data_IF_563048404615
#
_entry.id   IF_563048404615
#
_cell.length_a   1.000
_cell.length_b   1.000
_cell.length_c   1.000
_cell.angle_alpha   90.00
_cell.angle_beta   90.00
_cell.angle_gamma   90.00
#
_symmetry.space_group_name_H-M   'P 1'
#
loop_
_entity.id
_entity.type
_entity.pdbx_description
1 polymer ?
#
# COMPACT_ATOMS: atom_id res chain seq x y z
N UNK A 1 30.14 0.14 46.87
CA UNK A 1 29.18 -0.44 46.00
C UNK A 1 28.63 0.08 44.54
N UNK A 2 29.24 -0.16 43.48
CA UNK A 2 29.13 0.89 42.44
C UNK A 2 27.70 -0.37 42.10
N UNK A 3 26.64 0.24 41.66
CA UNK A 3 25.72 -0.73 40.68
C UNK A 3 25.71 -0.33 39.10
N UNK A 4 26.22 -1.62 38.22
CA UNK A 4 26.31 -1.58 37.15
C UNK A 4 24.87 -1.49 36.24
N UNK A 5 25.11 -0.28 35.10
CA UNK A 5 23.25 -0.03 34.14
C UNK A 5 23.69 -1.32 33.65
N UNK A 6 21.99 -2.18 33.21
CA UNK A 6 22.01 -2.98 32.31
C UNK A 6 22.21 -2.49 30.39
N UNK A 7 23.32 -3.12 30.22
CA UNK A 7 23.74 -3.17 28.85
C UNK A 7 22.44 -3.08 27.89
N UNK A 8 22.13 -1.99 27.06
CA UNK A 8 20.88 -1.90 25.87
C UNK A 8 22.35 -2.60 24.85
N UNK A 9 21.43 -4.08 24.60
CA UNK A 9 22.36 -4.98 23.46
C UNK A 9 21.59 -4.52 22.19
N UNK A 10 22.07 -5.01 21.22
CA UNK A 10 21.71 -3.80 19.89
C UNK A 10 20.44 -4.70 19.33
N UNK A 11 19.21 -4.15 19.09
CA UNK A 11 17.94 -4.61 18.65
C UNK A 11 18.44 -5.25 17.71
N UNK A 12 17.68 -6.70 17.44
CA UNK A 12 17.97 -7.52 16.38
C UNK A 12 17.10 -6.96 15.11
N UNK A 13 17.87 -6.53 14.45
CA UNK A 13 17.16 -6.21 13.06
C UNK A 13 16.06 -7.76 12.32
N UNK A 14 14.55 -7.17 12.27
CA UNK A 14 13.61 -8.03 11.85
C UNK A 14 14.57 -8.75 10.66
N UNK A 15 14.36 -9.86 10.62
CA UNK A 15 15.02 -10.91 9.70
C UNK A 15 13.54 -10.66 8.37
N UNK A 16 13.51 -9.53 7.80
CA UNK A 16 12.53 -9.84 6.34
C UNK A 16 12.84 -11.43 5.73
N UNK A 17 11.84 -12.05 6.04
CA UNK A 17 11.63 -13.27 5.30
C UNK A 17 11.83 -13.24 3.60
N UNK A 18 13.32 -13.61 3.32
CA UNK A 18 13.09 -13.74 1.78
C UNK A 18 11.62 -13.81 0.84
N UNK A 19 11.30 -13.36 0.00
CA UNK A 19 10.20 -13.65 -0.64
C UNK A 19 9.68 -15.22 -0.75
N UNK A 20 8.77 -15.45 0.56
CA UNK A 20 7.87 -16.85 0.66
C UNK A 20 6.58 -16.21 0.02
N UNK A 21 6.80 -17.03 -1.48
CA UNK A 21 5.44 -17.35 -2.39
C UNK A 21 4.39 -17.86 -1.77
N UNK A 22 3.62 -17.38 -0.99
CA UNK A 22 2.39 -18.11 -0.11
C UNK A 22 1.98 -19.34 -1.04
N UNK A 23 1.11 -19.94 -0.48
CA UNK A 23 0.30 -21.06 -1.03
C UNK A 23 -0.81 -20.35 -1.21
N UNK A 24 -1.34 -21.13 -2.31
CA UNK A 24 -2.85 -21.04 -2.66
C UNK A 24 -3.75 -21.57 -2.15
N UNK A 25 -5.29 -20.49 -1.33
CA UNK A 25 -5.72 -20.98 -0.70
C UNK A 25 -7.11 -20.40 -0.69
N UNK A 26 -7.94 -20.95 -0.57
CA UNK A 26 -9.33 -20.31 -0.46
C UNK A 26 -9.51 -19.07 0.73
N UNK A 27 -9.72 -18.25 0.13
CA UNK A 27 -10.39 -17.18 0.82
C UNK A 27 -11.92 -16.80 0.71
N UNK A 28 -12.69 -16.24 1.36
CA UNK A 28 -13.89 -16.10 0.95
C UNK A 28 -14.18 -14.41 1.55
N UNK A 29 -15.09 -14.05 0.55
CA UNK A 29 -15.54 -12.47 0.56
C UNK A 29 -16.42 -12.51 2.11
N UNK A 30 -15.95 -11.80 2.92
CA UNK A 30 -16.68 -11.20 4.28
C UNK A 30 -17.30 -9.92 4.21
N UNK A 31 -16.87 -8.25 3.31
CA UNK A 31 -17.53 -7.89 3.04
C UNK A 31 -17.00 -7.09 1.86
N UNK A 32 -17.83 -6.56 1.08
CA UNK A 32 -17.69 -5.60 -0.15
C UNK A 32 -18.73 -4.52 0.02
N UNK A 33 -17.60 -3.08 -0.52
CA UNK A 33 -18.21 -2.00 -0.28
C UNK A 33 -17.84 -0.70 -1.45
N UNK A 34 -18.04 -0.21 -2.20
CA UNK A 34 -17.85 0.56 -3.32
C UNK A 34 -17.79 2.49 -2.65
N UNK A 35 -16.47 2.32 -2.31
CA UNK A 35 -15.66 4.05 -1.52
C UNK A 35 -16.46 5.06 -2.59
N UNK A 36 -15.94 4.66 -4.30
CA UNK A 36 -16.17 5.22 -5.25
C UNK A 36 -16.49 4.50 -6.43
N UNK A 37 -17.39 5.39 -7.34
CA UNK A 37 -17.68 4.89 -8.39
C UNK A 37 -16.81 3.87 -9.24
N UNK A 38 -16.05 3.75 -9.22
CA UNK A 38 -14.66 3.10 -9.72
C UNK A 38 -13.43 1.97 -9.26
N UNK A 39 -14.12 2.06 -7.71
CA UNK A 39 -13.30 1.62 -6.68
C UNK A 39 -14.07 0.30 -6.22
N UNK A 40 -13.85 -0.57 -6.03
CA UNK A 40 -14.24 -1.66 -4.84
C UNK A 40 -13.09 -1.73 -3.64
N UNK A 41 -14.28 -1.99 -2.69
CA UNK A 41 -13.23 -2.34 -1.37
C UNK A 41 -13.53 -3.87 -1.14
N UNK A 42 -12.94 -5.21 -0.79
CA UNK A 42 -13.47 -6.20 -0.31
C UNK A 42 -12.50 -6.73 0.87
N UNK A 43 -13.26 -6.78 1.92
CA UNK A 43 -12.72 -7.87 3.37
C UNK A 43 -12.94 -9.45 2.68
N UNK A 44 -11.78 -10.13 2.88
CA UNK A 44 -11.77 -11.22 2.80
C UNK A 44 -11.12 -12.07 4.19
N UNK A 45 -11.66 -13.19 4.50
CA UNK A 45 -11.56 -13.85 5.32
C UNK A 45 -10.37 -15.09 4.93
N UNK A 46 -8.79 -15.39 5.41
CA UNK A 46 -8.24 -16.10 4.32
C UNK A 46 -7.71 -16.92 6.09
N UNK A 47 -8.12 -18.61 5.73
CA UNK A 47 -7.55 -19.42 6.94
C UNK A 47 -5.92 -19.76 7.03
N UNK A 48 -5.91 -19.87 8.07
CA UNK A 48 -4.39 -20.12 8.00
C UNK A 48 -3.08 -18.96 7.58
N UNK A 49 -3.62 -17.66 7.13
CA UNK A 49 -2.72 -17.06 6.67
C UNK A 49 -1.17 -16.59 7.21
N UNK A 50 -0.26 -16.34 6.47
CA UNK A 50 0.76 -15.99 6.95
C UNK A 50 1.08 -14.31 6.92
N UNK A 51 1.04 -13.95 8.19
CA UNK A 51 1.38 -12.34 8.42
C UNK A 51 1.91 -11.69 7.05
N UNK A 52 1.27 -10.74 7.04
CA UNK A 52 2.20 -9.75 5.56
C UNK A 52 2.66 -8.81 6.15
N UNK A 53 3.75 -8.27 5.42
CA UNK A 53 4.38 -6.95 5.83
C UNK A 53 3.75 -6.14 4.91
N UNK A 54 3.69 -4.74 5.60
CA UNK A 54 3.12 -3.37 4.69
C UNK A 54 3.50 -3.44 3.67
N UNK A 55 3.01 -3.37 2.58
CA UNK A 55 4.00 -2.97 1.50
C UNK A 55 3.82 -4.21 0.94
N UNK A 56 3.42 -5.72 1.18
CA UNK A 56 3.42 -6.79 0.41
C UNK A 56 2.37 -6.97 -0.62
N UNK A 57 1.77 -7.54 -1.38
CA UNK A 57 0.54 -7.86 -2.06
C UNK A 57 0.10 -9.02 -2.14
N UNK A 58 -1.06 -9.68 -2.75
CA UNK A 58 -1.60 -11.04 -2.91
C UNK A 58 -1.71 -11.29 -4.25
N UNK A 59 -1.98 -12.27 -4.60
CA UNK A 59 -2.27 -12.33 -6.05
C UNK A 59 -3.32 -13.56 -6.01
N UNK A 60 -4.82 -12.70 -6.54
CA UNK A 60 -6.03 -13.15 -6.92
C UNK A 60 -5.96 -13.89 -8.21
N UNK A 61 -6.74 -15.04 -7.96
CA UNK A 61 -7.35 -15.96 -9.39
C UNK A 61 -8.42 -16.17 -9.65
N UNK A 62 -9.54 -15.98 -10.22
CA UNK A 62 -10.25 -16.57 -11.01
C UNK A 62 -10.28 -17.56 -11.87
N UNK A 63 -11.50 -18.62 -11.82
CA UNK A 63 -11.39 -19.77 -12.12
C UNK A 63 -13.16 -20.26 -13.28
N UNK A 64 -12.74 -19.85 -14.19
CA UNK A 64 -13.92 -20.41 -15.10
C UNK A 64 -14.25 -21.62 -15.37
N UNK A 65 -15.49 -22.05 -15.30
CA UNK A 65 -16.76 -23.43 -15.45
C UNK A 65 -15.73 -24.46 -16.62
N UNK A 66 -14.78 -23.58 -17.31
CA UNK A 66 -14.02 -24.23 -18.60
C UNK A 66 -12.47 -24.78 -17.99
N UNK A 67 -12.06 -24.33 -16.93
CA UNK A 67 -10.96 -24.34 -16.50
C UNK A 67 -10.09 -23.30 -17.32
N UNK A 68 -10.63 -22.03 -17.90
CA UNK A 68 -9.73 -21.20 -18.01
C UNK A 68 -9.79 -20.09 -16.64
N UNK A 69 -8.15 -19.56 -16.47
CA UNK A 69 -8.15 -18.92 -15.37
C UNK A 69 -7.55 -17.33 -15.50
N UNK A 70 -8.14 -16.70 -14.39
CA UNK A 70 -7.32 -14.79 -14.87
C UNK A 70 -6.84 -14.63 -13.66
N UNK A 71 -5.70 -13.89 -13.46
CA UNK A 71 -4.76 -13.46 -12.58
C UNK A 71 -4.76 -12.75 -11.99
N UNK A 72 -4.37 -11.78 -10.75
CA UNK A 72 -3.83 -10.34 -10.95
C UNK A 72 -3.36 -10.06 -9.60
N UNK A 73 -2.19 -9.28 -9.41
CA UNK A 73 -1.51 -8.59 -8.01
C UNK A 73 -2.40 -7.45 -7.45
N UNK A 74 -2.49 -7.42 -6.26
CA UNK A 74 -3.23 -6.07 -5.57
C UNK A 74 -2.26 -5.89 -4.19
N UNK A 75 -1.79 -4.65 -3.27
CA UNK A 75 -1.31 -4.35 -2.86
C UNK A 75 -2.20 -4.68 -1.41
N UNK A 76 -2.02 -5.36 -0.34
CA UNK A 76 -3.07 -5.51 0.93
C UNK A 76 -3.17 -3.69 1.46
N UNK A 77 -4.45 -3.83 1.58
CA UNK A 77 -4.61 -2.25 2.22
C UNK A 77 -4.58 -2.37 3.95
N UNK A 78 -5.12 -3.99 4.70
CA UNK A 78 -4.91 -3.89 5.77
C UNK A 78 -3.72 -4.23 6.44
N UNK A 79 -3.40 -3.93 7.62
CA UNK A 79 -1.95 -3.91 8.25
C UNK A 79 -1.86 -5.55 8.82
N UNK A 80 -0.92 -6.09 9.26
CA UNK A 80 -0.57 -7.31 9.51
C UNK A 80 -0.98 -7.92 10.81
N UNK A 81 -1.14 -6.87 11.86
CA UNK A 81 -2.15 -7.18 12.33
C UNK A 81 -3.87 -7.33 12.81
N UNK A 82 -4.29 -6.81 11.59
CA UNK A 82 -5.83 -6.81 11.48
C UNK A 82 -6.28 -8.17 10.73
N UNK A 83 -7.68 -8.40 11.12
CA UNK A 83 -7.75 -9.81 11.47
C UNK A 83 -8.70 -9.78 9.63
N UNK A 84 -8.34 -11.20 8.80
CA UNK A 84 -8.64 -11.00 7.32
C UNK A 84 -7.21 -9.84 6.50
N UNK A 85 -8.18 -10.32 5.13
CA UNK A 85 -6.87 -9.39 4.10
C UNK A 85 -8.24 -8.14 3.96
N UNK A 86 -7.75 -6.93 3.51
CA UNK A 86 -8.07 -5.69 3.23
C UNK A 86 -7.88 -5.77 1.56
N UNK A 87 -8.32 -5.24 0.49
CA UNK A 87 -7.72 -5.26 -1.25
C UNK A 87 -9.16 -4.30 -1.56
N UNK A 88 -8.19 -3.09 -1.84
CA UNK A 88 -9.22 -1.92 -2.68
C UNK A 88 -8.60 -2.18 -4.25
N UNK A 89 -9.32 -2.36 -5.07
CA UNK A 89 -9.35 -2.46 -6.50
C UNK A 89 -9.69 -1.33 -6.89
N UNK A 90 -9.37 -0.84 -8.64
CA UNK A 90 -9.65 -0.04 -9.08
C UNK A 90 -10.25 -0.96 -10.20
N UNK A 91 -11.51 -0.73 -10.77
CA UNK A 91 -12.33 -1.18 -11.73
C UNK A 91 -11.60 -0.94 -13.24
N UNK A 92 -11.11 -1.31 -13.90
CA UNK A 92 -10.59 -0.95 -15.44
C UNK A 92 -11.70 -1.49 -16.69
N UNK A 93 -12.23 -0.82 -17.01
CA UNK A 93 -13.21 -1.24 -18.38
C UNK A 93 -13.21 -2.58 -18.95
N UNK A 94 -11.76 -2.80 -19.56
CA UNK A 94 -11.18 -4.11 -19.99
C UNK A 94 -10.42 -5.03 -18.87
N UNK A 95 -10.86 -4.89 -17.76
CA UNK A 95 -10.12 -5.79 -16.29
C UNK A 95 -11.04 -6.60 -16.19
N UNK A 96 -10.83 -7.71 -16.68
CA UNK A 96 -11.47 -9.38 -16.46
C UNK A 96 -12.01 -9.32 -14.96
N UNK A 97 -10.25 -9.39 -14.06
CA UNK A 97 -10.60 -9.77 -12.44
C UNK A 97 -11.22 -8.32 -11.86
N UNK A 98 -11.03 -7.20 -12.14
CA UNK A 98 -11.09 -6.10 -11.15
C UNK A 98 -12.69 -5.56 -11.70
N UNK A 99 -13.08 -6.35 -13.06
CA UNK A 99 -14.55 -6.18 -13.21
C UNK A 99 -15.48 -7.28 -12.67
N UNK A 100 -14.85 -8.21 -12.59
CA UNK A 100 -15.68 -9.43 -11.68
C UNK A 100 -15.99 -9.11 -9.91
N UNK A 101 -14.85 -8.36 -9.55
CA UNK A 101 -15.08 -7.86 -8.12
C UNK A 101 -15.60 -6.41 -8.61
N UNK A 102 -15.98 -6.05 -8.87
CA UNK A 102 -17.06 -4.56 -9.15
C UNK A 102 -17.96 -4.97 -9.09
N UNK A 103 -18.38 -5.52 -9.95
CA UNK A 103 -20.01 -5.98 -10.87
C UNK A 103 -20.57 -7.04 -10.47
N UNK A 104 -19.95 -8.42 -10.32
CA UNK A 104 -20.29 -9.71 -10.28
C UNK A 104 -20.33 -10.18 -8.67
N UNK A 105 -19.18 -9.93 -8.16
CA UNK A 105 -18.70 -10.87 -7.23
C UNK A 105 -19.55 -10.18 -5.53
N UNK A 106 -20.10 -11.48 -4.68
CA UNK A 106 -21.18 -11.49 -3.67
C UNK A 106 -20.21 -11.62 -2.16
N UNK A 107 -20.97 -11.20 -1.03
CA UNK A 107 -20.06 -11.75 0.18
C UNK A 107 -20.79 -13.15 0.34
N UNK A 108 -19.85 -13.82 0.42
CA UNK A 108 -19.79 -15.69 0.52
C UNK A 108 -18.87 -16.06 -0.69
N UNK A 109 -18.93 -15.66 -1.41
CA UNK A 109 -17.54 -15.98 -2.48
C UNK A 109 -16.56 -16.42 -2.21
N UNK A 110 -15.90 -17.98 -2.52
CA UNK A 110 -14.58 -18.02 -2.52
C UNK A 110 -14.02 -17.92 -3.49
N UNK A 111 -12.73 -17.50 -3.34
CA UNK A 111 -11.59 -16.87 -4.64
C UNK A 111 -10.13 -17.30 -3.97
N UNK A 112 -9.83 -17.84 -4.91
CA UNK A 112 -8.01 -17.94 -4.29
C UNK A 112 -7.21 -17.46 -4.86
N UNK A 113 -6.60 -17.17 -3.50
CA UNK A 113 -5.39 -16.76 -2.72
C UNK A 113 -4.60 -16.98 -2.61
N UNK A 114 -2.82 -15.73 -3.24
CA UNK A 114 -1.86 -16.53 -2.50
C UNK A 114 -1.29 -15.34 -2.13
N UNK A 115 -0.95 -15.34 -0.86
CA UNK A 115 0.07 -14.24 -0.10
C UNK A 115 0.48 -14.91 1.10
N UNK A 116 1.29 -14.18 2.04
CA UNK A 116 2.35 -12.46 1.04
C UNK A 116 2.82 -12.76 0.18
N UNK A 117 3.11 -11.89 -0.60
CA UNK A 117 4.10 -11.96 -1.60
C UNK A 117 4.79 -10.34 -2.03
N UNK A 118 6.19 -10.77 -2.52
CA UNK A 118 7.31 -9.39 -2.47
C UNK A 118 7.87 -9.19 -1.26
N UNK A 119 8.94 -8.55 -1.50
CA UNK A 119 10.01 -7.99 -0.41
C UNK A 119 10.57 -6.72 -0.93
N UNK A 120 10.46 -6.32 -1.49
CA UNK A 120 11.40 -5.19 -2.03
C UNK A 120 10.39 -3.77 -1.46
N UNK A 121 9.68 -3.61 -1.65
CA UNK A 121 8.22 -2.50 -1.68
C UNK A 121 7.65 -2.99 0.12
N UNK A 122 8.55 -3.09 0.97
CA UNK A 122 8.33 -3.64 2.47
C UNK A 122 8.75 -2.12 3.79
N UNK A 123 7.79 -1.98 4.18
CA UNK A 123 8.06 -1.29 5.59
C UNK A 123 8.41 -2.55 6.84
N UNK A 124 9.50 -2.17 7.43
CA UNK A 124 9.73 -2.96 8.41
C UNK A 124 9.13 -2.52 10.01
N UNK A 125 8.51 -1.45 10.23
CA UNK A 125 7.49 -1.26 11.57
C UNK A 125 9.04 -0.11 12.02
N UNK A 126 10.04 -0.16 11.59
CA UNK A 126 10.84 0.85 12.79
C UNK A 126 11.58 1.31 11.69
N UNK A 127 12.42 1.32 10.95
CA UNK A 127 13.32 2.61 9.97
C UNK A 127 12.30 3.68 9.40
N UNK A 128 12.77 4.84 9.90
CA UNK A 128 12.34 6.30 8.64
C UNK A 128 11.77 6.36 7.60
N UNK A 129 10.93 6.34 7.83
CA UNK A 129 10.46 6.08 6.02
C UNK A 129 9.82 7.73 5.63
N UNK A 130 9.63 8.18 4.10
CA UNK A 130 8.89 8.47 3.37
C UNK A 130 8.21 7.61 2.61
N UNK A 131 6.90 8.00 2.57
CA UNK A 131 5.90 7.39 1.15
C UNK A 131 5.21 8.15 -0.03
N UNK A 132 5.55 7.72 -0.56
CA UNK A 132 4.74 8.67 -2.15
C UNK A 132 3.61 7.93 -2.79
N UNK A 133 2.46 7.74 -2.97
CA UNK A 133 1.37 7.42 -3.26
C UNK A 133 0.62 8.11 -4.43
N UNK A 134 0.56 7.31 -5.60
CA UNK A 134 -0.23 8.05 -7.00
C UNK A 134 -1.60 7.11 -6.76
N UNK A 135 -2.55 7.92 -6.79
CA UNK A 135 -4.15 7.19 -6.93
C UNK A 135 -4.44 6.26 -6.16
N UNK A 136 -4.65 4.86 -6.84
CA UNK A 136 -4.69 3.46 -6.09
C UNK A 136 -2.93 3.15 -5.18
N UNK A 137 -2.38 3.40 -5.93
CA UNK A 137 -0.99 3.80 -5.12
C UNK A 137 -0.46 3.98 -3.70
N UNK A 138 -1.99 4.28 -3.08
CA UNK A 138 -2.10 4.84 -2.05
C UNK A 138 -1.98 3.25 -0.94
N UNK A 139 -2.83 2.55 -1.44
CA UNK A 139 -3.34 1.36 -0.90
C UNK A 139 -2.26 1.24 0.17
N UNK A 140 -0.57 0.62 -0.21
CA UNK A 140 -0.02 -0.01 0.69
C UNK A 140 0.54 0.82 1.46
N UNK A 141 0.32 2.08 1.52
CA UNK A 141 0.85 3.14 2.43
C UNK A 141 -0.06 3.22 3.70
N UNK A 142 -1.67 3.21 3.03
CA UNK A 142 -2.62 2.88 4.39
C UNK A 142 -2.33 1.87 5.10
N UNK A 143 -2.30 0.46 5.03
CA UNK A 143 -1.00 -0.46 5.79
C UNK A 143 -0.22 -0.12 6.41
N UNK A 144 0.88 0.96 6.18
CA UNK A 144 2.51 1.18 6.87
C UNK A 144 1.78 1.98 7.64
N UNK A 145 0.46 3.19 7.31
CA UNK A 145 0.12 3.63 8.44
C UNK A 145 -0.64 3.53 9.58
N UNK A 146 -1.55 2.28 9.22
CA UNK A 146 -2.44 1.45 10.12
C UNK A 146 -1.14 0.47 11.48
N UNK A 147 -0.16 -0.04 10.41
CA UNK A 147 0.84 -0.60 11.28
C UNK A 147 1.82 0.28 12.41
N UNK A 148 2.29 1.63 11.71
CA UNK A 148 3.24 2.46 12.75
C UNK A 148 2.27 2.65 13.72
N UNK A 149 0.88 3.32 13.77
CA UNK A 149 -0.18 3.29 14.67
C UNK A 149 -0.46 2.48 15.43
N UNK A 150 -0.68 1.08 14.99
CA UNK A 150 -0.50 0.48 15.90
C UNK A 150 0.55 -0.58 16.93
N UNK A 151 2.09 -0.26 16.13
CA UNK A 151 3.12 0.25 16.81
C UNK A 151 3.57 1.40 17.50
N UNK A 152 2.80 1.91 18.13
CA UNK A 152 2.52 3.44 18.70
C UNK A 152 4.25 4.32 18.28
N UNK A 153 4.37 4.17 16.95
CA UNK A 153 5.51 4.49 16.46
C UNK A 153 5.04 5.45 14.73
N UNK A 154 3.99 6.32 14.81
CA UNK A 154 3.26 6.83 13.81
C UNK A 154 4.23 8.02 13.27
N UNK A 155 5.05 8.49 14.00
CA UNK A 155 6.22 9.45 13.57
C UNK A 155 7.45 8.93 12.33
N UNK A 156 7.45 7.65 12.08
CA UNK A 156 8.29 6.84 11.32
C UNK A 156 7.91 6.68 10.16
N UNK A 157 6.70 7.12 9.45
CA UNK A 157 6.21 6.81 8.62
C UNK A 157 5.35 7.94 8.26
N UNK A 158 6.14 9.16 6.81
CA UNK A 158 5.76 10.10 6.51
C UNK A 158 5.27 10.19 4.96
N UNK A 159 3.98 10.35 5.10
CA UNK A 159 3.00 10.14 3.40
C UNK A 159 2.57 11.24 2.74
N UNK A 160 2.74 10.90 1.47
CA UNK A 160 2.27 12.13 0.71
C UNK A 160 1.43 11.25 -0.03
N UNK A 161 0.02 11.46 -0.69
CA UNK A 161 -0.49 11.00 -1.56
C UNK A 161 -1.09 12.16 -2.48
N UNK A 162 -1.22 11.17 -3.97
CA UNK A 162 -1.71 12.45 -4.93
C UNK A 162 -2.36 11.51 -6.33
N UNK A 163 -3.93 12.26 -6.32
CA UNK A 163 -4.53 11.95 -7.44
C UNK A 163 -5.16 13.23 -7.86
N UNK A 164 -5.96 12.67 -8.87
CA UNK A 164 -7.04 13.68 -9.81
C UNK A 164 -8.06 14.45 -8.43
N UNK A 165 -8.80 14.13 -7.83
CA UNK A 165 -9.41 15.00 -6.35
C UNK A 165 -9.43 14.51 -5.28
N UNK A 166 -9.49 14.73 -4.53
CA UNK A 166 -9.72 14.32 -2.75
C UNK A 166 -10.49 12.92 -2.97
N UNK A 167 -11.79 12.78 -3.56
CA UNK A 167 -12.17 11.55 -3.85
C UNK A 167 -12.15 10.63 -4.44
N UNK A 168 -10.97 11.06 -4.83
CA UNK A 168 -10.36 9.92 -5.81
C UNK A 168 -9.10 8.88 -4.35
N UNK A 169 -8.70 9.75 -3.73
CA UNK A 169 -7.83 9.01 -2.18
C UNK A 169 -7.74 8.06 -1.94
N UNK A 170 -7.84 6.70 -1.71
CA UNK A 170 -8.53 5.66 -1.07
C UNK A 170 -7.89 5.92 0.52
N UNK A 171 -8.91 5.90 1.42
CA UNK A 171 -9.00 5.62 2.90
C UNK A 171 -8.86 7.28 3.17
N UNK A 172 -8.47 7.94 2.71
CA UNK A 172 -8.80 9.81 2.54
C UNK A 172 -8.37 10.31 3.93
N UNK A 173 -9.47 10.06 4.43
CA UNK A 173 -9.72 10.63 5.86
C UNK A 173 -8.94 10.36 7.19
N UNK A 174 -8.49 8.89 6.95
CA UNK A 174 -7.43 7.86 7.61
C UNK A 174 -6.10 8.37 7.92
N UNK A 175 -5.81 8.64 5.87
CA UNK A 175 -4.92 9.43 5.81
C UNK A 175 -4.28 10.58 6.21
N UNK A 176 -5.79 11.85 5.96
CA UNK A 176 -5.65 12.89 6.47
C UNK A 176 -5.05 13.16 8.56
N UNK A 177 -5.83 12.31 8.82
CA UNK A 177 -5.61 12.02 10.52
C UNK A 177 -4.49 11.24 11.00
N UNK A 178 -3.53 10.67 9.76
CA UNK A 178 -2.42 10.59 10.10
C UNK A 178 -1.48 11.35 10.02
N UNK A 179 -1.70 12.95 9.58
CA UNK A 179 -1.39 14.18 9.01
C UNK A 179 -0.54 13.81 7.77
N UNK A 180 -0.86 13.04 7.01
CA UNK A 180 -0.44 12.75 5.22
C UNK A 180 -0.95 14.06 4.64
N UNK A 181 0.11 14.46 3.35
CA UNK A 181 0.29 15.56 2.20
C UNK A 181 -0.70 15.19 1.34
N UNK A 182 -2.21 15.83 0.96
CA UNK A 182 -2.83 15.26 0.50
C UNK A 182 -2.73 16.18 -0.80
N UNK A 183 -2.31 15.82 -1.95
CA UNK A 183 -2.05 16.65 -3.35
C UNK A 183 -2.88 16.40 -4.29
N UNK A 184 -4.03 17.35 -4.85
CA UNK A 184 -5.07 16.96 -5.86
C UNK A 184 -4.99 17.96 -7.13
N UNK A 185 -4.87 17.13 -8.55
CA UNK A 185 -3.73 17.87 -9.30
C UNK A 185 -5.62 18.42 -10.39
N UNK A 186 -7.10 18.30 -10.46
CA UNK A 186 -7.65 18.70 -10.92
C UNK A 186 -8.57 19.81 -10.06
N UNK A 187 -8.71 19.54 -8.61
CA UNK A 187 -9.82 20.54 -7.87
C UNK A 187 -8.60 20.65 -6.57
N UNK A 188 -9.10 21.54 -5.95
CA UNK A 188 -8.74 22.34 -4.68
C UNK A 188 -9.35 21.05 -4.07
N UNK A 189 -8.32 21.02 -3.00
CA UNK A 189 -8.40 20.68 -1.84
C UNK A 189 -7.65 21.03 -0.17
N UNK A 190 -8.50 21.55 0.71
CA UNK A 190 -7.45 22.27 1.24
C UNK A 190 -7.26 23.60 1.47
N UNK A 191 -6.08 23.93 1.98
CA UNK A 191 -5.50 25.29 1.83
C UNK A 191 -4.40 25.01 1.34
N UNK A 192 -3.67 24.00 1.06
CA UNK A 192 -2.84 23.92 -0.36
C UNK A 192 -3.53 24.44 -1.84
N UNK A 193 -4.19 24.49 -1.93
CA UNK A 193 -5.07 24.78 -3.32
C UNK A 193 -4.43 23.22 -4.06
N UNK A 194 -4.94 22.92 -5.46
CA UNK A 194 -4.38 22.23 -5.86
C UNK A 194 -2.65 22.23 -7.06
N UNK A 195 -2.58 21.08 -7.65
CA UNK A 195 -1.13 20.88 -8.16
C UNK A 195 -0.31 19.25 -7.70
N UNK A 196 0.40 19.29 -8.66
CA UNK A 196 1.51 17.73 -8.36
C UNK A 196 2.77 18.57 -6.98
N UNK A 197 2.60 16.99 -6.47
CA UNK A 197 3.96 17.38 -5.13
C UNK A 197 4.47 18.28 -5.83
N UNK A 198 5.21 18.96 -4.62
CA UNK A 198 6.35 20.09 -4.75
C UNK A 198 7.56 19.37 -4.41
N UNK A 199 8.80 20.08 -4.65
CA UNK A 199 9.77 19.89 -4.59
C UNK A 199 9.92 20.46 -2.56
N UNK A 200 9.36 21.45 -2.15
CA UNK A 200 9.67 21.85 -1.04
C UNK A 200 8.94 20.93 -0.15
N UNK A 201 7.66 20.21 -0.63
CA UNK A 201 6.89 19.56 0.45
C UNK A 201 7.51 17.74 0.17
N UNK A 202 7.98 17.49 -0.72
CA UNK A 202 9.09 16.52 -0.47
C UNK A 202 10.09 16.59 -0.10
N UNK A 203 11.26 17.60 0.25
CA UNK A 203 12.03 17.79 0.71
C UNK A 203 11.79 17.31 2.59
N UNK A 204 10.97 18.38 2.66
CA UNK A 204 10.47 18.71 4.17
C UNK A 204 10.12 16.80 4.93
N UNK A 205 9.18 15.59 4.19
CA UNK A 205 8.90 15.24 4.06
C UNK A 205 10.09 14.21 4.12
N UNK A 206 10.77 14.17 3.58
CA UNK A 206 12.53 13.21 3.13
C UNK A 206 13.37 13.66 4.43
N UNK A 207 13.01 14.27 5.11
CA UNK A 207 14.38 14.54 5.79
C UNK A 207 14.39 13.90 7.44
N UNK A 208 15.48 13.11 7.24
CA UNK A 208 15.77 12.13 8.26
C UNK A 208 15.09 10.69 7.50
N UNK A 209 14.58 10.90 6.60
CA UNK A 209 13.87 9.50 6.03
C UNK A 209 15.20 8.59 5.51
N UNK A 210 15.10 7.28 5.80
CA UNK A 210 16.08 6.39 5.75
C UNK A 210 15.61 5.57 4.57
N UNK A 211 14.54 5.42 4.40
CA UNK A 211 13.84 4.36 2.83
C UNK A 211 12.47 4.95 2.34
N UNK A 212 12.85 5.53 1.26
CA UNK A 212 11.64 5.92 0.64
C UNK A 212 10.94 4.73 -0.57
N UNK A 213 9.65 4.77 -0.02
CA UNK A 213 8.73 3.84 -0.82
C UNK A 213 7.90 4.45 -2.05
N UNK A 214 7.83 4.54 -2.74
CA UNK A 214 7.15 5.32 -3.87
C UNK A 214 5.89 4.11 -4.48
N UNK A 215 4.81 4.41 -5.05
CA UNK A 215 3.64 3.44 -5.45
C UNK A 215 2.22 4.01 -6.38
N UNK A 216 2.42 3.76 -7.61
CA UNK A 216 1.49 4.30 -8.56
C UNK A 216 1.81 3.91 -9.64
N UNK A 217 1.53 4.80 -10.96
CA UNK A 217 1.61 4.84 -12.57
C UNK A 217 3.07 4.88 -12.62
N UNK A 218 3.23 4.44 -13.76
CA UNK A 218 4.83 4.75 -14.38
C UNK A 218 5.40 6.58 -14.27
N UNK A 219 4.47 7.10 -14.61
CA UNK A 219 4.06 8.82 -15.16
C UNK A 219 4.98 9.34 -13.32
N UNK A 220 3.90 8.63 -12.22
CA UNK A 220 3.56 8.97 -11.00
C UNK A 220 5.22 8.80 -10.44
N UNK A 221 5.57 7.55 -10.86
CA UNK A 221 6.47 6.80 -10.18
C UNK A 221 8.31 7.68 -10.66
N UNK A 222 7.79 8.10 -11.67
CA UNK A 222 8.92 8.31 -11.55
C UNK A 222 9.13 10.25 -12.20
N UNK A 223 7.86 11.14 -11.86
CA UNK A 223 8.17 12.29 -11.46
C UNK A 223 8.41 12.10 -9.66
N UNK A 224 7.63 11.21 -8.88
CA UNK A 224 8.32 10.94 -7.60
C UNK A 224 9.65 10.86 -6.91
N UNK A 225 10.16 9.98 -7.62
CA UNK A 225 11.60 9.39 -7.85
C UNK A 225 12.44 10.96 -7.96
N UNK A 226 12.42 11.38 -9.15
CA UNK A 226 12.50 12.22 -9.48
C UNK A 226 13.12 13.71 -8.12
N UNK A 227 11.49 13.92 -7.87
CA UNK A 227 11.49 14.73 -6.64
C UNK A 227 12.62 14.41 -4.91
N UNK A 228 12.55 13.19 -4.94
CA UNK A 228 13.25 12.27 -3.92
C UNK A 228 14.55 12.20 -4.21
N UNK A 229 15.04 12.32 -5.06
CA UNK A 229 16.42 12.35 -5.35
C UNK A 229 17.10 13.57 -5.35
N UNK A 230 16.00 14.94 -6.15
CA UNK A 230 16.26 16.36 -5.45
C UNK A 230 16.21 16.47 -4.42
N UNK A 231 15.42 15.65 -3.45
CA UNK A 231 15.82 16.52 -2.01
C UNK A 231 16.33 15.48 -1.22
N UNK A 232 17.96 14.74 -1.93
CA UNK A 232 18.38 14.21 -1.15
C UNK A 232 18.53 12.81 -1.09
N UNK A 233 17.84 11.85 -1.23
CA UNK A 233 17.45 10.95 -0.98
C UNK A 233 18.48 9.91 -2.23
N UNK A 234 18.89 8.94 -1.19
CA UNK A 234 20.05 8.01 -1.99
C UNK A 234 18.92 6.64 -3.16
N UNK A 235 19.61 6.86 -4.10
CA UNK A 235 19.05 5.83 -5.33
C UNK A 235 18.82 4.33 -4.66
N UNK A 236 19.70 4.00 -3.87
CA UNK A 236 19.63 2.95 -3.07
C UNK A 236 18.82 2.53 -2.20
N UNK A 237 18.12 3.64 -1.68
CA UNK A 237 17.25 3.79 -0.63
C UNK A 237 15.63 3.76 -1.06
N UNK A 238 15.46 4.31 -2.53
CA UNK A 238 14.41 4.18 -3.14
C UNK A 238 13.81 3.11 -3.57
N UNK A 239 12.48 2.10 -3.02
CA UNK A 239 11.97 1.17 -3.35
C UNK A 239 10.64 2.10 -4.41
N UNK A 240 10.06 1.33 -5.28
CA UNK A 240 9.27 1.66 -6.34
C UNK A 240 8.35 0.40 -6.69
N UNK A 241 7.10 0.38 -6.73
CA UNK A 241 5.95 -0.52 -7.15
C UNK A 241 5.17 0.34 -8.16
N UNK A 242 5.07 -0.41 -9.34
CA UNK A 242 4.65 0.64 -10.57
C UNK A 242 3.08 -0.55 -10.32
N UNK A 243 2.01 -0.27 -10.78
CA UNK A 243 0.64 -0.45 -11.12
C UNK A 243 0.48 0.34 -12.71
N UNK A 244 -0.01 -0.22 -13.70
CA UNK A 244 -0.57 0.11 -15.00
C UNK A 244 -1.59 -1.28 -15.24
N UNK A 245 -2.08 -1.38 -15.97
CA UNK A 245 -2.71 -2.04 -17.25
C UNK A 245 -1.09 -2.95 -17.57
N UNK A 246 -1.46 -4.27 -17.26
CA UNK A 246 -0.48 -5.13 -17.76
C UNK A 246 -0.52 -5.19 -19.25
N UNK A 247 0.80 -4.40 -19.94
CA UNK A 247 1.46 -3.81 -21.07
C UNK A 247 1.42 -6.36 -21.92
N UNK A 248 0.77 -6.13 -22.22
CA UNK A 248 0.80 -7.21 -23.54
C UNK A 248 2.56 -7.07 -23.71
#
# INVERSE_FOLDING_TARGET
>A
MSAAAPGTGPAREPAVPASVGGEWRTATITALEHPTPTTVLLRFDVPDRIPHLPGQHCVVRLRAEDGYTAQRSYSTLSAPHEEGVELLMERYEDGEVSGFFADVARVGDEIEMRLPIGGFFVWDGATPAVALGGGTGAVPLVAMVRHARHLGVPHLVRVAVSARTAADVPCRAELEDAGALVATTRKRHGARGFGRLRAEEVQGLAEGARVALVCGSTAFAGGATRLLLDAGVGRDAIRIEQFGPSGE
#
